data_IF_128483620057
#
_entry.id   IF_128483620057
#
_cell.length_a   1.000
_cell.length_b   1.000
_cell.length_c   1.000
_cell.angle_alpha   90.00
_cell.angle_beta   90.00
_cell.angle_gamma   90.00
#
_symmetry.space_group_name_H-M   'P 1'
#
loop_
_entity.id
_entity.type
_entity.pdbx_description
1 polymer ?
#
# COMPACT_ATOMS: atom_id res chain seq x y z
N UNK A 1 14.00 -9.37 11.75
CA UNK A 1 13.01 -8.92 12.07
C UNK A 1 11.45 -9.88 12.03
N UNK A 2 10.95 -10.70 12.64
CA UNK A 2 10.15 -11.58 12.54
C UNK A 2 8.99 -10.97 12.77
N UNK A 3 7.85 -10.61 11.41
CA UNK A 3 6.59 -9.97 11.32
C UNK A 3 5.53 -11.48 11.69
N UNK A 4 4.75 -11.46 13.10
CA UNK A 4 4.08 -12.84 13.68
C UNK A 4 2.93 -12.48 12.55
N UNK A 5 2.82 -13.10 11.52
CA UNK A 5 2.15 -13.68 10.39
C UNK A 5 0.85 -14.23 10.54
N UNK A 6 -0.34 -14.04 11.07
CA UNK A 6 -1.65 -15.17 11.03
C UNK A 6 -1.41 -16.48 10.22
N UNK A 7 -1.85 -17.13 10.86
CA UNK A 7 -1.30 -18.26 10.08
C UNK A 7 -2.15 -18.67 8.84
N UNK A 8 -3.14 -17.81 8.42
CA UNK A 8 -4.11 -18.35 6.94
C UNK A 8 -3.59 -16.94 6.25
N UNK A 9 -2.72 -16.07 6.43
CA UNK A 9 -2.43 -15.09 5.64
C UNK A 9 -1.58 -15.59 4.62
N UNK A 10 -0.49 -16.56 4.93
CA UNK A 10 0.40 -16.94 3.73
C UNK A 10 -1.01 -17.43 2.29
N UNK A 11 -1.94 -18.35 2.87
CA UNK A 11 -2.65 -18.64 2.36
C UNK A 11 -3.57 -18.06 1.49
N UNK A 12 -3.91 -17.23 1.82
CA UNK A 12 -4.74 -15.96 1.58
C UNK A 12 -4.04 -15.27 0.73
N UNK A 13 -2.60 -14.94 0.67
CA UNK A 13 -1.50 -13.75 -0.20
C UNK A 13 -1.28 -14.74 -1.79
N UNK A 14 -1.11 -16.33 -1.69
CA UNK A 14 -0.67 -17.29 -2.38
C UNK A 14 -2.63 -16.79 -3.47
N UNK A 15 -3.39 -17.49 -2.98
CA UNK A 15 -4.81 -17.60 -3.44
C UNK A 15 -4.78 -16.01 -4.62
N UNK A 16 -4.64 -15.19 -3.30
CA UNK A 16 -4.65 -13.79 -4.68
C UNK A 16 -3.70 -13.64 -5.58
N UNK A 17 -2.62 -13.84 -5.30
CA UNK A 17 -1.49 -13.81 -6.25
C UNK A 17 -2.24 -14.87 -7.21
N UNK A 18 -2.14 -15.69 -7.55
CA UNK A 18 -2.62 -16.93 -8.59
C UNK A 18 -4.00 -15.80 -9.41
N UNK A 19 -4.70 -15.12 -8.76
CA UNK A 19 -6.10 -15.02 -9.18
C UNK A 19 -5.54 -13.30 -10.09
N UNK A 20 -4.59 -12.73 -9.15
CA UNK A 20 -4.30 -11.37 -9.88
C UNK A 20 -3.14 -11.73 -11.16
N UNK A 21 -2.61 -13.15 -11.33
CA UNK A 21 -1.69 -13.64 -12.32
C UNK A 21 -0.30 -13.12 -12.14
N UNK A 22 0.48 -13.47 -10.26
CA UNK A 22 1.71 -13.01 -9.95
C UNK A 22 2.11 -13.90 -10.32
N UNK A 23 3.68 -14.20 -10.97
CA UNK A 23 4.51 -15.27 -10.86
C UNK A 23 4.77 -16.10 -9.29
N UNK A 24 4.91 -15.46 -8.43
CA UNK A 24 4.77 -15.83 -7.20
C UNK A 24 3.89 -15.00 -6.13
N UNK A 25 4.06 -15.33 -4.79
CA UNK A 25 3.00 -14.55 -3.74
C UNK A 25 4.16 -13.84 -3.19
N UNK A 26 5.42 -13.21 -2.97
CA UNK A 26 6.80 -12.86 -3.34
C UNK A 26 6.34 -11.30 -4.10
N UNK A 27 6.57 -11.90 -5.25
CA UNK A 27 6.18 -10.56 -6.58
C UNK A 27 4.95 -9.58 -5.87
N UNK A 28 4.08 -10.57 -5.64
CA UNK A 28 2.61 -9.86 -4.93
C UNK A 28 2.45 -8.75 -3.92
N UNK A 29 3.28 -9.43 -3.28
CA UNK A 29 3.06 -8.69 -2.12
C UNK A 29 4.43 -7.28 -1.96
N UNK A 30 5.44 -7.81 -2.82
CA UNK A 30 5.96 -6.81 -2.70
C UNK A 30 5.25 -5.29 -3.83
N UNK A 31 4.61 -5.83 -4.58
CA UNK A 31 3.64 -4.53 -5.70
C UNK A 31 2.65 -4.32 -4.50
N UNK A 32 2.02 -5.45 -3.82
CA UNK A 32 0.92 -4.62 -2.56
C UNK A 32 1.73 -3.47 -1.72
N UNK A 33 2.72 -3.97 -0.88
CA UNK A 33 3.07 -3.53 -0.50
C UNK A 33 3.92 -1.92 -0.66
N UNK A 34 4.37 -1.85 -2.05
CA UNK A 34 4.64 -0.68 -2.80
C UNK A 34 3.60 0.04 -3.12
N UNK A 35 2.68 -0.20 -3.62
CA UNK A 35 1.02 0.58 -3.92
C UNK A 35 0.71 1.34 -2.48
N UNK A 36 0.68 0.33 -1.21
CA UNK A 36 0.30 1.00 -0.44
C UNK A 36 1.18 2.01 0.29
N UNK A 37 2.48 2.16 -0.16
CA UNK A 37 3.39 2.60 0.36
C UNK A 37 3.18 4.32 -0.59
N UNK A 38 3.26 4.35 -1.99
CA UNK A 38 2.78 4.75 -2.33
C UNK A 38 1.64 5.89 -2.12
N UNK A 39 0.51 5.04 -1.99
CA UNK A 39 -0.64 5.72 -2.03
C UNK A 39 -0.66 6.93 -0.56
N UNK A 40 -0.03 5.84 0.86
CA UNK A 40 0.42 6.57 2.13
C UNK A 40 1.36 7.94 1.97
N UNK A 41 2.19 7.96 1.04
CA UNK A 41 3.11 9.16 1.22
C UNK A 41 2.38 9.85 0.06
N UNK A 42 1.56 10.23 -0.41
CA UNK A 42 0.52 10.94 -1.79
C UNK A 42 -0.26 11.33 -0.85
N UNK A 43 -1.30 10.39 -0.29
CA UNK A 43 -1.95 11.07 1.03
C UNK A 43 -1.43 12.53 1.72
N UNK A 44 -0.11 12.32 2.11
CA UNK A 44 0.05 12.97 3.17
C UNK A 44 0.72 14.15 2.42
N UNK A 45 1.10 14.15 0.97
CA UNK A 45 1.42 15.43 -0.10
C UNK A 45 -0.10 15.75 -0.21
N UNK A 46 -1.04 15.54 -0.74
CA UNK A 46 -1.94 15.72 -1.00
C UNK A 46 -2.35 16.54 0.34
N UNK A 47 -2.62 16.46 1.50
CA UNK A 47 -2.83 16.59 2.60
C UNK A 47 -2.24 18.00 3.21
N UNK A 48 -0.90 17.80 3.05
CA UNK A 48 0.19 19.41 3.18
C UNK A 48 0.32 20.47 1.81
N UNK A 49 -0.31 20.07 0.87
CA UNK A 49 -1.14 21.25 -0.03
C UNK A 49 -2.03 21.56 0.47
N UNK A 50 -3.23 21.14 0.68
CA UNK A 50 -4.62 21.52 1.04
C UNK A 50 -4.25 22.56 2.19
N UNK A 51 -3.37 22.11 3.48
CA UNK A 51 -2.91 22.90 4.43
C UNK A 51 -2.26 24.79 3.81
N UNK A 52 -1.72 24.44 3.05
CA UNK A 52 -1.15 25.17 2.43
C UNK A 52 -1.94 26.49 1.90
N UNK A 53 -2.76 25.87 0.97
CA UNK A 53 -3.88 26.64 0.08
C UNK A 53 -4.90 26.96 1.06
N UNK A 54 -5.20 26.93 2.10
CA UNK A 54 -6.02 27.22 3.07
C UNK A 54 -4.84 28.24 3.60
N UNK A 55 -3.89 28.49 4.25
CA UNK A 55 -3.09 29.16 5.02
C UNK A 55 -2.87 30.45 3.84
N UNK A 56 -2.84 30.41 2.77
CA UNK A 56 -3.07 31.15 1.39
C UNK A 56 -4.04 32.12 0.71
N UNK A 57 -5.69 31.71 1.52
CA UNK A 57 -6.53 31.90 1.41
C UNK A 57 -6.96 31.34 0.20
N UNK A 58 -6.90 30.16 -0.76
CA UNK A 58 -7.49 29.71 -1.86
C UNK A 58 -8.66 29.19 -1.33
N UNK A 59 -8.42 28.57 -0.18
CA UNK A 59 -10.01 27.40 0.16
C UNK A 59 -9.90 28.22 1.32
#
# INVERSE_FOLDING_TARGET
>A
MDVALDDDLPDRLSKRAEIAGFDSTEAYVNELLRTVLNELEEDREQNDVEDRLEDLGYL
#
